data_IF_633775472739
#
_entry.id   IF_633775472739
#
_cell.length_a   1.000
_cell.length_b   1.000
_cell.length_c   1.000
_cell.angle_alpha   90.00
_cell.angle_beta   90.00
_cell.angle_gamma   90.00
#
_symmetry.space_group_name_H-M   'P 1'
#
loop_
_entity.id
_entity.type
_entity.pdbx_description
1 polymer ?
#
# COMPACT_ATOMS: atom_id res chain seq x y z
N UNK A 1 -26.51 17.78 53.51
CA UNK A 1 -26.32 18.92 52.33
C UNK A 1 -24.85 18.25 51.44
N UNK A 2 -23.68 17.57 52.29
CA UNK A 2 -22.98 16.55 51.46
C UNK A 2 -23.22 15.73 50.54
N UNK A 3 -24.06 14.22 51.13
CA UNK A 3 -24.24 13.52 50.21
C UNK A 3 -24.84 13.96 48.82
N UNK A 4 -25.50 14.94 48.61
CA UNK A 4 -26.27 15.77 47.73
C UNK A 4 -25.35 15.93 46.67
N UNK A 5 -24.28 16.87 46.69
CA UNK A 5 -22.84 17.27 46.32
C UNK A 5 -22.29 15.81 45.45
N UNK A 6 -22.26 14.66 46.21
CA UNK A 6 -21.17 13.77 46.13
C UNK A 6 -21.99 12.96 44.93
N UNK A 7 -23.35 12.92 44.94
CA UNK A 7 -24.22 12.18 43.59
C UNK A 7 -24.01 12.54 42.51
N UNK A 8 -24.25 14.22 42.83
CA UNK A 8 -24.20 14.70 41.55
C UNK A 8 -23.11 14.69 40.64
N UNK A 9 -21.69 14.72 41.64
CA UNK A 9 -20.71 14.81 40.91
C UNK A 9 -20.06 13.34 40.20
N UNK A 10 -21.33 12.27 40.85
CA UNK A 10 -21.02 10.62 40.70
C UNK A 10 -21.69 10.90 39.10
N UNK A 11 -23.00 11.14 38.95
CA UNK A 11 -23.97 11.17 38.07
C UNK A 11 -23.46 12.00 36.92
N UNK A 12 -22.66 13.37 37.23
CA UNK A 12 -22.04 14.04 36.09
C UNK A 12 -20.60 13.46 35.22
N UNK A 13 -19.95 12.76 36.71
CA UNK A 13 -19.02 11.58 35.44
C UNK A 13 -19.40 10.41 34.81
N UNK A 14 -20.93 9.99 35.10
CA UNK A 14 -21.50 8.77 34.38
C UNK A 14 -22.12 9.39 32.95
N UNK A 15 -22.59 10.63 33.08
CA UNK A 15 -23.06 10.99 32.15
C UNK A 15 -21.81 12.09 30.62
N UNK A 16 -20.81 12.49 31.20
CA UNK A 16 -19.80 12.43 30.27
C UNK A 16 -19.08 11.40 29.87
N UNK A 17 -19.21 10.43 30.43
CA UNK A 17 -18.11 9.08 29.71
C UNK A 17 -19.08 8.32 29.13
N UNK A 18 -20.24 8.80 28.99
CA UNK A 18 -21.47 7.88 27.98
C UNK A 18 -21.55 8.82 26.61
N UNK A 19 -20.98 9.52 26.27
CA UNK A 19 -20.69 10.76 25.10
C UNK A 19 -19.38 9.75 24.46
N UNK A 20 -18.89 9.04 24.37
CA UNK A 20 -18.01 8.49 23.60
C UNK A 20 -18.93 7.74 22.17
N UNK A 21 -19.54 8.64 21.44
CA UNK A 21 -20.57 8.24 20.35
C UNK A 21 -19.25 7.61 19.75
N UNK A 22 -19.31 5.88 19.79
CA UNK A 22 -18.15 5.40 18.72
C UNK A 22 -18.99 5.19 17.46
N UNK A 23 -18.56 6.50 16.98
CA UNK A 23 -19.04 6.73 15.66
C UNK A 23 -18.13 5.39 14.65
N UNK A 24 -18.88 4.34 15.02
CA UNK A 24 -18.60 3.17 14.02
C UNK A 24 -18.95 3.44 12.87
N UNK A 25 -18.18 4.64 11.79
CA UNK A 25 -18.05 4.23 10.74
C UNK A 25 -18.72 3.28 9.93
N UNK A 26 -19.90 2.86 9.79
CA UNK A 26 -20.39 1.48 9.19
C UNK A 26 -19.29 1.02 7.76
N UNK A 27 -18.75 0.09 7.70
CA UNK A 27 -17.34 -0.27 6.76
C UNK A 27 -18.65 -0.80 5.96
N UNK A 28 -18.33 0.18 4.60
CA UNK A 28 -18.53 -0.51 3.20
C UNK A 28 -17.91 -1.79 2.64
N UNK A 29 -18.23 -2.99 3.35
CA UNK A 29 -18.04 -4.23 2.70
C UNK A 29 -17.63 -4.09 1.14
N UNK A 30 -18.30 -4.17 0.69
CA UNK A 30 -19.13 -4.18 -0.71
C UNK A 30 -18.29 -3.29 -1.53
N UNK A 31 -18.10 -1.91 -1.05
CA UNK A 31 -16.94 -0.98 -1.60
C UNK A 31 -15.51 -1.47 -1.30
N UNK A 32 -15.34 -1.85 -0.30
CA UNK A 32 -13.49 -2.14 -0.23
C UNK A 32 -12.94 -3.69 -1.02
N UNK A 33 -14.22 -4.17 -1.39
CA UNK A 33 -14.15 -5.59 -2.08
C UNK A 33 -13.87 -5.14 -3.74
N UNK A 34 -14.91 -4.35 -4.02
CA UNK A 34 -14.49 -3.65 -5.95
C UNK A 34 -13.53 -3.07 -5.89
N UNK A 35 -13.02 -2.27 -4.65
CA UNK A 35 -11.80 -1.44 -4.91
C UNK A 35 -10.69 -2.65 -4.72
N UNK A 36 -10.65 -3.63 -4.31
CA UNK A 36 -9.58 -4.05 -4.20
C UNK A 36 -9.40 -5.25 -5.51
N UNK A 37 -10.62 -5.68 -5.88
CA UNK A 37 -11.11 -6.36 -6.95
C UNK A 37 -10.35 -5.69 -8.53
N UNK A 38 -10.66 -4.16 -8.77
CA UNK A 38 -10.47 -3.46 -9.41
C UNK A 38 -8.74 -2.84 -9.52
N UNK A 39 -8.63 -3.02 -8.21
CA UNK A 39 -6.54 -2.66 -8.18
C UNK A 39 -5.83 -3.77 -8.20
N UNK A 40 -6.48 -5.22 -8.15
CA UNK A 40 -5.61 -6.24 -8.60
C UNK A 40 -5.69 -6.34 -10.24
N UNK A 41 -6.97 -6.47 -10.92
CA UNK A 41 -7.56 -6.52 -12.14
C UNK A 41 -7.48 -5.58 -13.13
N UNK A 42 -7.23 -4.30 -12.47
CA UNK A 42 -7.44 -3.01 -13.88
C UNK A 42 -8.84 -2.27 -13.69
N UNK A 43 -8.01 -0.74 -14.14
CA UNK A 43 -9.28 0.44 -13.75
C UNK A 43 -10.09 -0.14 -14.54
N UNK A 44 -9.97 -0.57 -15.85
CA UNK A 44 -10.61 -0.63 -17.16
C UNK A 44 -12.22 -1.26 -17.18
N UNK A 45 -12.23 -2.68 -15.82
CA UNK A 45 -13.68 -3.47 -15.98
C UNK A 45 -14.35 -2.38 -15.17
N UNK A 46 -15.76 -2.30 -15.84
CA UNK A 46 -16.65 -2.25 -15.24
C UNK A 46 -17.50 -2.95 -13.80
N UNK A 47 -18.39 -1.95 -13.01
CA UNK A 47 -18.78 -2.44 -12.28
C UNK A 47 -19.68 -3.59 -12.18
N UNK A 48 -19.94 -4.29 -13.13
CA UNK A 48 -20.97 -5.81 -13.50
C UNK A 48 -19.35 -6.72 -13.58
N UNK A 49 -18.88 -6.22 -14.38
CA UNK A 49 -17.58 -7.81 -14.32
C UNK A 49 -16.34 -7.60 -12.82
N UNK A 50 -16.70 -6.48 -12.63
CA UNK A 50 -16.37 -7.00 -10.90
C UNK A 50 -17.10 -7.06 -10.32
N UNK A 51 -18.04 -7.24 -9.89
CA UNK A 51 -19.40 -8.13 -9.50
C UNK A 51 -18.95 -9.15 -9.57
N UNK A 52 -18.78 -9.33 -10.75
CA UNK A 52 -18.97 -11.18 -11.17
C UNK A 52 -17.48 -11.78 -10.77
N UNK A 53 -16.36 -10.88 -11.01
CA UNK A 53 -15.23 -11.63 -10.35
C UNK A 53 -14.98 -12.09 -8.85
N UNK A 54 -15.74 -10.71 -8.10
CA UNK A 54 -15.98 -11.12 -6.54
C UNK A 54 -16.66 -12.57 -5.98
N UNK A 55 -17.36 -13.27 -7.26
CA UNK A 55 -17.14 -14.49 -6.76
C UNK A 55 -16.78 -15.69 -7.56
N UNK A 56 -15.23 -15.49 -7.97
CA UNK A 56 -14.60 -16.25 -8.63
C UNK A 56 -13.12 -16.02 -7.98
N UNK A 57 -12.67 -14.99 -7.31
CA UNK A 57 -11.09 -15.03 -6.91
C UNK A 57 -11.02 -14.25 -5.20
N UNK A 58 -10.27 -15.48 -4.84
CA UNK A 58 -10.15 -14.84 -3.35
C UNK A 58 -9.15 -13.36 -3.04
N UNK A 59 -8.82 -12.74 -3.71
CA UNK A 59 -7.62 -11.71 -3.40
C UNK A 59 -9.02 -10.35 -2.63
N UNK A 60 -9.67 -10.14 -3.18
CA UNK A 60 -10.77 -9.56 -2.26
C UNK A 60 -11.21 -9.52 -0.70
N UNK A 61 -11.44 -11.24 -0.56
CA UNK A 61 -11.61 -11.18 0.74
C UNK A 61 -10.44 -11.37 1.97
N UNK A 62 -8.99 -11.72 1.08
CA UNK A 62 -7.55 -10.83 1.48
C UNK A 62 -7.39 -10.08 1.92
N UNK A 63 -7.57 -8.82 1.32
CA UNK A 63 -7.67 -7.41 1.48
C UNK A 63 -8.82 -7.14 2.34
N UNK A 64 -10.14 -7.50 2.26
CA UNK A 64 -11.11 -7.46 3.39
C UNK A 64 -10.86 -7.48 5.03
N UNK A 65 -10.48 -8.34 5.05
CA UNK A 65 -10.01 -9.19 6.05
C UNK A 65 -8.93 -8.46 7.16
N UNK A 66 -7.58 -8.48 5.86
CA UNK A 66 -6.56 -7.39 6.35
C UNK A 66 -7.03 -5.75 6.37
N UNK A 67 -7.78 -5.28 6.15
CA UNK A 67 -8.74 -4.02 6.24
C UNK A 67 -9.45 -3.95 7.56
N UNK A 68 -10.20 -5.36 7.70
CA UNK A 68 -11.02 -5.27 9.29
C UNK A 68 -9.81 -5.83 10.68
N UNK A 69 -8.64 -6.02 10.35
CA UNK A 69 -7.76 -5.80 10.87
C UNK A 69 -6.90 -5.10 11.56
N UNK A 70 -6.85 -3.29 10.03
CA UNK A 70 -6.33 -2.70 10.49
C UNK A 70 -7.10 -1.64 11.11
N UNK A 71 -8.49 -1.67 10.64
CA UNK A 71 -9.39 -0.79 11.67
C UNK A 71 -10.00 -1.07 13.01
N UNK A 72 -9.22 -2.81 13.08
CA UNK A 72 -9.77 -3.13 14.72
C UNK A 72 -10.61 -3.70 14.50
N UNK A 73 -11.52 -4.35 13.80
CA UNK A 73 -12.77 -5.47 13.81
C UNK A 73 -12.45 -6.57 14.32
N UNK A 74 -11.04 -7.47 13.99
CA UNK A 74 -10.74 -8.49 14.41
C UNK A 74 -9.23 -8.29 14.64
N UNK A 75 -9.01 -9.56 15.46
CA UNK A 75 -7.59 -9.87 16.21
C UNK A 75 -6.63 -10.28 14.87
N UNK A 76 -5.54 -10.38 15.36
CA UNK A 76 -4.09 -11.25 14.55
C UNK A 76 -4.68 -12.62 14.65
N UNK A 77 -5.12 -13.22 15.63
CA UNK A 77 -4.99 -14.87 15.34
C UNK A 77 -6.60 -14.93 14.56
N UNK A 78 -7.56 -13.97 14.33
CA UNK A 78 -8.52 -14.27 13.75
C UNK A 78 -8.27 -14.02 11.99
N UNK A 79 -6.93 -13.38 11.84
CA UNK A 79 -6.26 -12.96 10.37
C UNK A 79 -5.62 -14.32 10.12
N UNK A 80 -4.79 -14.58 10.98
CA UNK A 80 -3.81 -15.79 10.41
C UNK A 80 -4.19 -17.16 9.83
N UNK A 81 -5.61 -17.29 10.65
CA UNK A 81 -6.39 -19.05 10.18
C UNK A 81 -6.67 -18.63 8.51
N UNK A 82 -6.79 -17.73 7.98
CA UNK A 82 -7.34 -17.76 6.45
C UNK A 82 -6.46 -17.77 5.34
N UNK A 83 -4.89 -18.02 5.68
CA UNK A 83 -3.75 -17.60 4.95
C UNK A 83 -3.46 -18.47 3.95
N UNK A 84 -3.14 -17.97 2.72
CA UNK A 84 -2.21 -18.77 1.60
C UNK A 84 -0.88 -18.24 1.38
N UNK A 85 -0.10 -18.94 1.26
CA UNK A 85 1.25 -18.17 0.71
C UNK A 85 1.72 -18.90 -0.85
N UNK A 86 1.85 -17.12 -1.05
CA UNK A 86 2.16 -17.55 -3.10
C UNK A 86 3.83 -17.90 -2.81
N UNK A 87 3.98 -18.49 -4.39
CA UNK A 87 5.22 -18.50 -4.36
C UNK A 87 5.32 -18.88 -5.83
N UNK A 88 6.51 -17.73 -6.27
CA UNK A 88 7.66 -17.97 -7.37
C UNK A 88 8.07 -16.46 -7.80
N UNK A 89 9.41 -16.48 -7.82
CA UNK A 89 10.23 -15.66 -7.77
C UNK A 89 11.35 -15.67 -8.43
N UNK A 90 11.40 -14.43 -9.89
CA UNK A 90 13.08 -14.56 -10.36
C UNK A 90 14.05 -13.95 -9.57
N UNK A 91 15.23 -15.02 -9.16
CA UNK A 91 16.50 -14.68 -8.43
C UNK A 91 17.09 -14.05 -9.37
N UNK A 92 17.19 -13.75 -10.99
CA UNK A 92 17.90 -12.50 -11.31
C UNK A 92 17.05 -11.07 -10.95
N UNK A 93 15.90 -11.06 -11.30
CA UNK A 93 15.40 -9.96 -10.77
C UNK A 93 15.52 -9.38 -9.18
N UNK A 94 15.91 -10.36 -8.36
CA UNK A 94 15.85 -10.01 -7.02
C UNK A 94 17.45 -9.53 -6.86
N UNK A 95 18.73 -10.11 -7.95
CA UNK A 95 19.44 -9.47 -7.66
C UNK A 95 19.99 -7.96 -8.12
N UNK A 96 19.14 -7.97 -9.40
CA UNK A 96 18.80 -6.11 -9.66
C UNK A 96 18.71 -5.27 -8.96
N UNK A 97 17.59 -5.53 -8.50
CA UNK A 97 17.03 -5.04 -7.45
C UNK A 97 18.30 -4.90 -5.90
N UNK A 98 18.16 -5.59 -5.33
CA UNK A 98 19.69 -5.53 -4.82
C UNK A 98 21.39 -4.24 -5.58
N UNK A 99 20.84 -4.56 -6.36
CA UNK A 99 21.83 -3.47 -6.79
C UNK A 99 21.74 -2.19 -7.07
N UNK A 100 20.59 -1.80 -7.10
CA UNK A 100 19.95 -0.69 -7.52
C UNK A 100 19.59 0.31 -6.24
N UNK A 101 20.02 -0.45 -5.27
CA UNK A 101 19.54 0.18 -3.74
C UNK A 101 20.71 1.10 -3.23
N UNK A 102 20.68 2.21 -3.00
CA UNK A 102 21.48 3.40 -2.34
C UNK A 102 22.49 2.75 -1.43
N UNK A 103 23.52 2.81 -0.78
CA UNK A 103 24.82 2.57 0.52
C UNK A 103 24.17 3.24 1.31
N UNK A 104 23.12 4.71 1.36
CA UNK A 104 23.38 5.56 2.26
C UNK A 104 22.86 4.98 3.57
N UNK A 105 24.34 4.96 4.46
CA UNK A 105 23.41 4.21 5.96
C UNK A 105 23.59 6.32 6.96
N UNK A 106 22.29 6.24 6.93
CA UNK A 106 21.89 7.62 7.72
C UNK A 106 20.97 6.81 8.95
N UNK A 107 20.75 6.17 8.85
CA UNK A 107 19.76 5.28 9.67
C UNK A 107 20.13 4.49 10.44
N UNK A 108 19.89 4.38 11.65
CA UNK A 108 20.12 2.94 12.68
C UNK A 108 19.42 2.02 12.38
N UNK A 109 18.53 1.78 11.16
CA UNK A 109 18.01 0.66 10.18
C UNK A 109 18.32 0.80 8.67
N UNK A 110 18.90 -0.64 8.53
CA UNK A 110 19.39 -0.29 7.08
C UNK A 110 18.15 -0.78 6.09
N UNK A 111 17.44 -1.12 6.15
CA UNK A 111 15.74 -1.38 5.30
C UNK A 111 15.04 -0.08 4.65
N UNK A 112 15.06 0.67 6.04
CA UNK A 112 14.91 2.38 5.79
C UNK A 112 15.61 2.85 4.83
N UNK A 113 16.96 3.00 5.25
CA UNK A 113 18.20 3.50 4.64
C UNK A 113 17.66 2.86 3.12
N UNK A 114 18.23 1.76 2.90
CA UNK A 114 17.90 1.74 1.18
C UNK A 114 16.34 1.77 0.81
N UNK A 115 15.21 2.10 1.40
CA UNK A 115 14.16 2.20 0.97
C UNK A 115 12.96 3.39 1.22
N UNK A 116 13.84 4.50 1.85
CA UNK A 116 13.29 5.87 2.01
C UNK A 116 14.12 6.64 1.29
N UNK A 117 14.24 7.30 0.18
CA UNK A 117 14.80 7.95 -0.29
C UNK A 117 13.17 8.80 -0.62
N UNK A 118 13.92 10.73 -0.21
CA UNK A 118 13.22 11.55 -0.78
C UNK A 118 12.54 11.80 -1.87
N UNK A 119 10.95 11.58 -2.57
CA UNK A 119 10.96 12.04 -4.07
C UNK A 119 11.60 13.42 -4.34
N UNK A 120 12.42 13.23 -5.03
CA UNK A 120 12.98 14.75 -5.99
C UNK A 120 11.84 15.72 -6.17
N UNK A 121 11.87 16.79 -5.59
CA UNK A 121 11.20 17.78 -5.67
C UNK A 121 12.09 19.34 -6.26
N UNK A 122 11.37 19.15 -7.31
CA UNK A 122 11.57 21.00 -7.76
C UNK A 122 11.92 22.29 -6.83
N UNK A 123 10.00 22.02 -6.47
CA UNK A 123 10.03 23.41 -5.10
C UNK A 123 10.07 22.34 -3.93
N UNK A 124 10.59 23.14 -2.64
CA UNK A 124 10.89 22.68 -1.38
C UNK A 124 9.26 22.90 -0.93
N UNK A 125 8.48 23.42 -1.96
CA UNK A 125 7.06 23.48 -1.32
C UNK A 125 6.30 22.30 -1.88
N UNK A 126 6.73 21.35 -2.75
CA UNK A 126 6.14 20.19 -3.32
C UNK A 126 6.15 19.70 -1.96
N UNK A 127 4.27 18.91 -1.65
CA UNK A 127 4.23 18.66 -0.29
C UNK A 127 4.35 16.80 -0.96
N UNK A 128 5.28 16.43 -2.08
CA UNK A 128 5.39 15.21 -2.05
C UNK A 128 6.04 14.13 -0.94
N UNK A 129 6.65 14.81 -0.02
CA UNK A 129 7.37 14.53 1.32
C UNK A 129 6.60 14.57 2.21
N UNK A 130 5.48 14.27 2.33
CA UNK A 130 4.90 14.93 3.50
C UNK A 130 5.01 14.45 5.40
N UNK A 131 5.34 15.28 6.38
CA UNK A 131 5.41 14.64 7.58
C UNK A 131 4.22 14.53 8.16
N UNK A 132 4.34 13.28 8.88
CA UNK A 132 2.95 12.82 8.94
C UNK A 132 3.27 12.69 10.71
N UNK A 133 2.17 12.52 11.45
CA UNK A 133 2.54 11.80 13.14
C UNK A 133 2.44 10.05 12.90
N UNK A 134 2.84 9.80 13.50
CA UNK A 134 2.97 8.86 14.08
C UNK A 134 1.53 8.16 14.55
N UNK A 135 0.81 7.19 14.30
CA UNK A 135 -0.54 6.38 14.80
C UNK A 135 -0.29 5.17 15.46
N UNK A 136 -0.07 5.50 17.22
CA UNK A 136 0.52 4.20 17.62
C UNK A 136 -0.22 2.82 17.50
N UNK A 137 -1.86 2.95 17.19
CA UNK A 137 -2.77 1.52 17.29
C UNK A 137 -2.52 1.40 15.96
N UNK A 138 -2.59 1.82 14.88
CA UNK A 138 -1.85 1.16 13.91
C UNK A 138 -0.84 0.63 13.16
N UNK A 139 0.49 1.37 14.12
CA UNK A 139 1.89 1.04 13.58
C UNK A 139 2.26 -0.13 15.04
N UNK A 140 1.05 -0.57 15.82
CA UNK A 140 1.11 -1.84 16.98
C UNK A 140 1.14 -3.14 16.09
N UNK A 141 -0.04 -2.68 14.96
CA UNK A 141 -0.93 -3.76 14.34
C UNK A 141 -0.34 -4.07 12.98
N UNK A 142 0.66 -2.93 12.14
CA UNK A 142 1.73 -3.51 11.34
C UNK A 142 2.66 -3.96 11.98
N UNK A 143 3.23 -3.73 13.26
CA UNK A 143 4.22 -3.93 13.98
C UNK A 143 4.07 -5.96 14.59
N UNK A 144 3.21 -6.07 14.65
CA UNK A 144 2.79 -7.44 15.31
C UNK A 144 2.52 -8.51 14.33
N UNK A 145 2.34 -7.92 12.90
CA UNK A 145 2.02 -8.89 11.69
C UNK A 145 3.56 -9.00 11.00
N UNK A 146 4.41 -7.91 10.79
CA UNK A 146 6.03 -7.89 10.95
C UNK A 146 6.63 -8.63 11.43
N UNK A 147 6.65 -8.81 12.88
CA UNK A 147 6.93 -9.67 13.77
C UNK A 147 6.34 -10.91 13.65
N UNK A 148 5.39 -11.37 13.50
CA UNK A 148 4.91 -12.58 13.42
C UNK A 148 5.37 -13.41 12.09
N UNK A 149 5.61 -12.22 10.80
CA UNK A 149 5.67 -13.39 9.65
C UNK A 149 7.14 -13.29 9.90
N UNK A 150 7.97 -12.39 10.46
CA UNK A 150 9.42 -12.58 10.50
C UNK A 150 9.98 -13.72 11.24
N UNK A 151 9.40 -13.85 12.74
CA UNK A 151 9.60 -14.92 13.63
C UNK A 151 9.33 -16.73 13.35
N UNK A 152 8.03 -16.50 12.82
CA UNK A 152 7.74 -17.33 11.96
C UNK A 152 8.12 -18.02 10.35
N UNK A 153 9.27 -17.41 10.08
CA UNK A 153 10.07 -17.36 8.85
C UNK A 153 9.06 -17.24 7.58
N UNK A 154 8.02 -16.90 8.05
CA UNK A 154 7.17 -16.23 6.50
C UNK A 154 7.49 -15.50 5.36
N UNK A 155 6.48 -14.66 4.60
CA UNK A 155 6.99 -13.97 3.33
C UNK A 155 7.88 -13.09 3.61
N UNK A 156 7.44 -12.11 4.56
CA UNK A 156 8.65 -10.87 5.20
C UNK A 156 9.81 -11.46 5.51
N UNK A 157 9.77 -12.92 6.37
CA UNK A 157 11.41 -13.36 6.38
C UNK A 157 11.89 -13.60 5.72
N UNK A 158 11.59 -14.46 4.65
CA UNK A 158 12.09 -14.89 3.29
C UNK A 158 12.47 -13.58 2.11
N UNK A 159 11.61 -12.37 2.05
CA UNK A 159 12.11 -11.62 1.41
C UNK A 159 13.59 -10.82 2.30
N UNK A 160 13.28 -10.46 3.40
CA UNK A 160 14.30 -10.12 4.16
C UNK A 160 15.91 -10.94 3.99
N UNK A 161 15.51 -11.58 3.59
CA UNK A 161 16.74 -12.61 4.19
C UNK A 161 17.58 -12.74 2.56
N UNK A 162 16.67 -12.44 1.30
CA UNK A 162 17.49 -12.30 0.08
C UNK A 162 18.39 -10.85 -0.30
N UNK A 163 17.86 -9.78 0.98
CA UNK A 163 18.71 -8.83 0.74
C UNK A 163 19.69 -8.57 1.96
N UNK A 164 19.58 -9.30 2.98
CA UNK A 164 20.16 -9.05 4.53
C UNK A 164 20.42 -10.43 4.98
N UNK A 165 21.79 -9.99 5.14
CA UNK A 165 22.23 -11.40 6.00
C UNK A 165 22.17 -11.18 7.77
N UNK A 166 22.11 -10.01 8.17
CA UNK A 166 21.69 -9.58 9.36
C UNK A 166 20.58 -10.37 9.95
N UNK A 167 20.07 -10.15 11.49
CA UNK A 167 18.52 -10.09 11.64
C UNK A 167 18.06 -9.03 12.45
N UNK A 168 16.59 -9.04 12.11
CA UNK A 168 16.33 -8.08 12.55
C UNK A 168 15.58 -8.39 13.94
N UNK A 169 16.11 -7.65 15.21
CA UNK A 169 15.15 -7.10 16.47
C UNK A 169 14.03 -6.31 16.80
N UNK A 170 13.45 -6.97 17.42
CA UNK A 170 12.13 -6.44 17.82
C UNK A 170 11.50 -5.24 17.65
N UNK A 171 12.61 -4.09 18.44
CA UNK A 171 12.97 -2.68 18.29
C UNK A 171 12.81 -2.35 16.51
N UNK A 172 13.56 -3.18 15.62
CA UNK A 172 13.74 -2.57 14.56
C UNK A 172 13.22 -2.68 13.93
N UNK A 173 12.26 -4.10 13.86
CA UNK A 173 10.72 -3.97 13.53
C UNK A 173 9.89 -3.02 13.46
N UNK A 174 9.68 -2.86 15.03
CA UNK A 174 8.72 -1.55 15.72
C UNK A 174 9.41 -0.07 15.10
N UNK A 175 10.18 0.11 14.85
CA UNK A 175 10.64 1.50 13.94
C UNK A 175 10.43 0.97 12.63
N UNK A 176 10.30 0.06 12.19
CA UNK A 176 10.31 0.13 10.31
C UNK A 176 8.52 0.47 10.40
N UNK A 177 7.75 -0.44 11.64
CA UNK A 177 6.52 -0.50 11.45
C UNK A 177 5.38 1.14 11.71
N UNK A 178 6.59 2.04 12.41
CA UNK A 178 6.00 2.90 12.72
C UNK A 178 5.91 3.73 11.86
N UNK A 179 7.39 3.51 10.98
CA UNK A 179 7.65 4.17 9.26
C UNK A 179 6.98 4.47 8.64
N UNK A 180 6.65 2.80 8.42
CA UNK A 180 5.58 2.68 7.27
C UNK A 180 4.55 3.13 7.29
N UNK A 181 3.50 3.31 8.55
CA UNK A 181 2.43 3.61 9.11
C UNK A 181 2.75 5.49 8.93
N UNK A 182 3.50 5.93 9.17
CA UNK A 182 4.19 7.37 8.97
C UNK A 182 3.67 7.94 7.29
N UNK A 183 4.47 7.10 6.90
CA UNK A 183 4.79 7.23 5.12
C UNK A 183 3.31 7.56 4.54
N UNK A 184 2.88 6.11 5.04
CA UNK A 184 1.16 6.11 4.48
C UNK A 184 0.43 7.05 5.02
N UNK A 185 0.34 7.30 6.53
CA UNK A 185 -0.56 8.86 6.89
C UNK A 185 -0.12 9.74 6.00
N UNK A 186 0.71 9.96 6.21
CA UNK A 186 1.26 11.63 5.30
C UNK A 186 0.27 12.15 4.59
N UNK A 187 0.49 11.33 3.42
CA UNK A 187 -0.02 11.32 2.26
C UNK A 187 -1.70 11.82 2.07
N UNK A 188 -2.14 11.18 3.16
CA UNK A 188 -3.89 11.75 3.33
C UNK A 188 -4.37 12.98 3.59
N UNK A 189 -3.25 14.33 3.33
CA UNK A 189 -2.96 15.22 3.35
C UNK A 189 -3.33 16.14 2.28
N UNK A 190 -3.09 15.56 0.94
CA UNK A 190 -2.26 15.52 -0.25
C UNK A 190 -3.17 15.48 -1.17
N UNK A 191 -3.44 16.23 -1.96
CA UNK A 191 -3.94 16.29 -3.40
C UNK A 191 -3.02 16.66 -4.62
N UNK A 192 -2.97 15.40 -5.52
CA UNK A 192 -2.31 15.43 -6.62
C UNK A 192 -2.95 15.68 -8.02
N UNK A 193 -2.30 16.86 -8.44
CA UNK A 193 -3.34 17.51 -10.03
C UNK A 193 -2.47 17.03 -11.21
N UNK A 194 -3.21 16.75 -12.47
CA UNK A 194 -2.99 16.02 -13.44
C UNK A 194 -2.13 16.56 -14.05
N UNK A 195 -0.89 16.09 -14.46
CA UNK A 195 0.11 16.95 -15.62
C UNK A 195 0.12 16.68 -16.72
N UNK A 196 -0.78 16.44 -17.20
CA UNK A 196 -1.00 15.74 -18.57
C UNK A 196 -1.72 16.23 -19.04
N UNK A 197 -2.07 16.74 -20.52
CA UNK A 197 -3.06 16.92 -21.28
C UNK A 197 -3.86 16.18 -22.01
N UNK A 198 -3.88 14.98 -21.57
CA UNK A 198 -4.80 13.95 -22.13
C UNK A 198 -5.76 13.75 -22.24
N UNK A 199 -7.08 13.87 -22.55
CA UNK A 199 -8.23 13.38 -21.93
C UNK A 199 -8.70 12.20 -21.52
N UNK A 200 -9.36 11.90 -20.12
CA UNK A 200 -10.12 10.94 -19.84
C UNK A 200 -11.03 11.06 -18.88
N UNK A 201 -11.90 9.89 -18.74
CA UNK A 201 -12.67 9.61 -17.59
C UNK A 201 -12.51 9.31 -16.46
N UNK A 202 -11.41 8.25 -16.63
CA UNK A 202 -10.97 7.76 -15.06
C UNK A 202 -9.73 8.37 -14.50
N UNK A 203 -8.93 9.18 -15.59
CA UNK A 203 -7.92 10.13 -14.97
C UNK A 203 -7.96 11.51 -14.53
N UNK A 204 -8.77 11.70 -13.37
CA UNK A 204 -9.33 13.03 -13.14
C UNK A 204 -8.28 14.51 -12.94
N UNK A 205 -8.55 15.60 -13.06
CA UNK A 205 -7.56 17.05 -12.86
C UNK A 205 -7.19 16.97 -11.54
N UNK A 206 -7.80 16.20 -10.23
CA UNK A 206 -7.40 16.49 -9.32
C UNK A 206 -7.52 15.27 -8.47
N UNK A 207 -6.85 14.60 -7.95
CA UNK A 207 -7.28 13.17 -7.23
C UNK A 207 -6.64 13.65 -5.32
N UNK A 208 -7.87 13.47 -4.62
CA UNK A 208 -7.98 13.84 -3.35
C UNK A 208 -7.22 12.23 -2.79
N UNK A 209 -6.18 12.34 -1.95
CA UNK A 209 -5.77 11.53 -1.77
C UNK A 209 -6.17 10.83 -0.39
N UNK A 210 -6.71 12.06 0.63
CA UNK A 210 -7.24 11.56 2.01
C UNK A 210 -8.73 11.06 1.82
N UNK A 211 -9.27 10.88 0.59
CA UNK A 211 -10.52 9.90 0.28
C UNK A 211 -10.39 8.52 0.31
N UNK A 212 -9.12 8.47 0.75
CA UNK A 212 -8.92 6.88 0.79
C UNK A 212 -7.55 6.79 2.44
N UNK A 213 -8.74 5.83 3.03
CA UNK A 213 -8.20 5.47 4.53
C UNK A 213 -6.94 4.60 4.41
N UNK A 214 -6.04 4.79 5.20
CA UNK A 214 -4.97 4.36 5.26
C UNK A 214 -4.86 3.07 5.70
N UNK A 215 -5.72 2.42 6.32
CA UNK A 215 -5.75 1.06 7.06
C UNK A 215 -6.07 -0.01 5.32
N UNK A 216 -6.74 1.15 4.50
CA UNK A 216 -6.74 0.47 2.89
C UNK A 216 -5.33 0.32 2.32
N UNK A 217 -4.83 1.74 2.16
CA UNK A 217 -3.63 1.26 1.47
C UNK A 217 -2.39 0.37 2.04
N UNK A 218 -2.47 0.55 3.68
CA UNK A 218 -1.70 -1.37 4.48
C UNK A 218 -1.80 -2.19 4.46
N UNK A 219 -3.47 -2.50 4.00
CA UNK A 219 -4.21 -4.03 3.52
C UNK A 219 -3.81 -4.40 2.14
N UNK A 220 -3.56 -3.21 1.22
CA UNK A 220 -2.70 -3.78 0.13
C UNK A 220 -1.77 -3.56 0.35
N UNK A 221 -0.82 -3.15 0.63
CA UNK A 221 0.23 -3.45 1.15
C UNK A 221 0.50 -4.74 1.30
N UNK A 222 0.67 -4.83 2.65
CA UNK A 222 0.39 -6.11 3.09
C UNK A 222 -0.09 -7.32 2.51
N UNK A 223 -1.11 -7.30 2.16
CA UNK A 223 -1.69 -8.27 0.58
C UNK A 223 -0.43 -8.68 -0.33
N UNK A 224 -0.10 -7.50 -0.94
CA UNK A 224 0.59 -7.83 -2.32
C UNK A 224 2.79 -7.97 -1.68
N UNK A 225 2.89 -7.42 -0.81
CA UNK A 225 4.73 -7.45 -0.59
C UNK A 225 4.68 -8.07 0.82
N UNK A 226 3.21 -7.93 1.87
CA UNK A 226 3.86 -8.15 3.11
C UNK A 226 4.68 -7.17 4.05
N UNK A 227 4.50 -6.10 3.30
CA UNK A 227 5.29 -4.67 3.59
C UNK A 227 6.99 -5.36 3.05
N UNK A 228 7.61 -5.94 2.36
CA UNK A 228 9.14 -5.98 1.97
C UNK A 228 8.99 -4.92 0.85
N UNK A 229 9.65 -3.93 0.56
CA UNK A 229 9.65 -2.69 -0.13
C UNK A 229 9.95 -3.11 -1.84
N UNK A 230 11.01 -4.63 -1.60
CA UNK A 230 11.41 -4.96 -2.82
C UNK A 230 10.98 -6.38 -2.79
N UNK A 231 9.74 -6.54 -2.67
CA UNK A 231 9.13 -7.49 -3.56
C UNK A 231 8.81 -7.47 -4.53
N UNK A 232 8.26 -8.73 -5.37
CA UNK A 232 7.84 -7.81 -6.51
C UNK A 232 7.03 -9.48 -7.13
N UNK A 233 6.21 -9.67 -8.15
CA UNK A 233 5.46 -10.59 -8.70
C UNK A 233 5.91 -10.04 -10.08
N UNK A 234 6.52 -11.53 -11.42
CA UNK A 234 6.51 -11.54 -12.42
C UNK A 234 4.95 -11.91 -13.27
N UNK A 235 4.62 -11.11 -14.38
CA UNK A 235 3.87 -11.65 -15.12
C UNK A 235 4.56 -12.45 -16.76
N UNK A 236 3.70 -13.65 -17.02
CA UNK A 236 4.97 -14.82 -17.12
C UNK A 236 3.72 -15.04 -18.31
N UNK A 237 4.34 -14.60 -19.77
CA UNK A 237 3.73 -15.51 -21.01
C UNK A 237 4.87 -16.38 -21.89
N UNK A 238 5.49 -15.97 -22.64
CA UNK A 238 6.72 -16.84 -22.94
C UNK A 238 8.17 -16.21 -22.29
N UNK A 239 7.59 -14.75 -22.68
CA UNK A 239 8.97 -14.05 -21.61
C UNK A 239 8.44 -12.77 -20.16
N UNK A 240 9.10 -12.66 -19.64
CA UNK A 240 8.17 -11.65 -18.50
C UNK A 240 8.30 -10.25 -19.19
N UNK A 241 7.13 -10.01 -19.62
CA UNK A 241 6.42 -9.12 -19.58
C UNK A 241 6.09 -7.83 -18.94
N UNK A 242 5.90 -8.08 -17.67
CA UNK A 242 5.66 -7.16 -16.94
C UNK A 242 5.99 -7.66 -15.58
N UNK A 243 6.01 -6.33 -14.17
CA UNK A 243 6.81 -6.70 -12.97
C UNK A 243 5.42 -6.06 -12.40
N UNK A 244 4.98 -6.58 -11.08
CA UNK A 244 4.38 -6.09 -10.36
C UNK A 244 5.51 -5.53 -9.24
N UNK A 245 5.43 -4.72 -8.68
CA UNK A 245 7.12 -4.17 -7.88
C UNK A 245 6.81 -2.99 -6.78
N UNK A 246 7.25 -2.83 -5.64
CA UNK A 246 7.11 -2.21 -4.76
C UNK A 246 6.58 -2.78 -3.50
N UNK A 247 6.30 -1.88 -2.34
CA UNK A 247 5.43 -2.34 -1.05
C UNK A 247 3.71 -2.93 -1.72
N UNK A 248 3.03 -2.45 -2.99
CA UNK A 248 2.12 -2.53 -3.15
C UNK A 248 1.66 -3.00 -4.37
N UNK A 249 2.73 -3.33 -5.50
CA UNK A 249 2.78 -4.17 -6.75
C UNK A 249 2.01 -3.50 -7.87
N UNK A 250 2.79 -2.43 -7.64
CA UNK A 250 1.97 -2.02 -8.96
C UNK A 250 2.41 -2.19 -10.24
N UNK A 251 1.91 -2.30 -10.79
CA UNK A 251 2.21 -3.04 -11.96
C UNK A 251 3.00 -2.17 -13.45
N UNK A 252 3.97 -2.44 -13.81
CA UNK A 252 4.91 -1.67 -14.76
C UNK A 252 5.61 -2.80 -15.70
N UNK A 253 5.66 -2.26 -17.13
CA UNK A 253 6.38 -2.40 -18.33
C UNK A 253 7.58 -3.40 -18.05
N UNK A 254 8.03 -4.74 -17.74
CA UNK A 254 9.81 -5.16 -17.88
C UNK A 254 10.70 -4.71 -18.76
N UNK A 255 10.13 -4.08 -19.86
CA UNK A 255 10.71 -2.72 -20.31
C UNK A 255 11.08 -1.57 -20.17
N UNK A 256 10.76 -0.94 -19.05
CA UNK A 256 10.90 -0.34 -18.24
C UNK A 256 11.96 0.24 -17.46
N UNK A 257 12.32 -1.02 -17.36
CA UNK A 257 13.70 -1.54 -16.15
C UNK A 257 14.78 -2.00 -17.05
N UNK A 258 15.80 -1.53 -16.17
CA UNK A 258 17.32 -1.63 -17.25
C UNK A 258 18.00 -2.78 -17.17
N UNK A 259 17.39 -3.93 -16.69
CA UNK A 259 17.26 -5.41 -16.07
C UNK A 259 17.03 -5.85 -17.65
N UNK A 260 16.04 -5.49 -18.83
CA UNK A 260 15.29 -5.97 -19.81
C UNK A 260 16.70 -6.18 -20.61
N UNK A 261 17.27 -4.85 -20.73
CA UNK A 261 18.37 -4.48 -21.69
C UNK A 261 19.68 -5.90 -21.52
N UNK A 262 19.39 -6.81 -20.30
CA UNK A 262 20.72 -7.77 -19.95
C UNK A 262 20.05 -8.94 -20.19
N UNK A 263 18.95 -8.96 -20.27
CA UNK A 263 18.20 -10.68 -20.23
C UNK A 263 16.94 -10.68 -21.33
N UNK A 264 17.24 -11.34 -22.78
CA UNK A 264 16.12 -11.57 -23.77
C UNK A 264 14.83 -11.96 -23.34
N UNK A 265 15.27 -12.40 -22.54
CA UNK A 265 14.03 -13.30 -21.65
C UNK A 265 12.77 -12.11 -20.67
N UNK A 266 13.53 -11.17 -20.51
CA UNK A 266 12.96 -10.54 -19.52
C UNK A 266 12.15 -8.72 -20.62
N UNK A 267 11.42 -8.40 -20.74
CA UNK A 267 10.85 -7.62 -21.81
C UNK A 267 10.17 -8.04 -23.19
N UNK A 268 9.43 -7.57 -23.64
CA UNK A 268 8.88 -8.21 -25.03
C UNK A 268 9.25 -7.41 -26.05
N UNK A 269 9.94 -5.88 -25.86
CA UNK A 269 10.25 -5.03 -26.77
C UNK A 269 9.12 -4.53 -27.11
N UNK A 270 7.97 -4.27 -26.54
CA UNK A 270 6.53 -3.42 -26.94
C UNK A 270 6.32 -3.17 -26.09
N UNK A 271 6.86 -1.79 -25.83
CA UNK A 271 6.35 -0.41 -24.29
C UNK A 271 4.89 -0.84 -24.34
N UNK A 272 4.61 -1.38 -23.17
CA UNK A 272 2.56 -1.17 -22.83
C UNK A 272 2.32 0.12 -21.94
N UNK A 273 1.46 0.70 -21.75
CA UNK A 273 0.88 1.61 -20.58
C UNK A 273 0.33 1.19 -20.27
N UNK A 274 1.29 0.10 -18.23
CA UNK A 274 0.53 -0.75 -17.58
C UNK A 274 0.47 0.54 -16.04
N UNK A 275 -0.15 0.30 -15.14
CA UNK A 275 -0.38 1.37 -14.14
C UNK A 275 0.48 2.15 -13.61
N UNK A 276 2.10 1.57 -13.54
CA UNK A 276 3.01 2.73 -13.51
C UNK A 276 3.13 3.63 -14.63
N UNK A 277 3.18 3.13 -15.87
CA UNK A 277 3.38 4.05 -16.72
C UNK A 277 2.18 5.13 -17.08
N UNK A 278 1.02 4.81 -16.86
CA UNK A 278 0.22 5.51 -16.85
C UNK A 278 -0.33 6.41 -15.80
N UNK A 279 0.01 6.35 -14.39
CA UNK A 279 0.44 7.13 -13.69
C UNK A 279 1.37 8.36 -13.70
N UNK A 280 2.75 7.87 -13.93
CA UNK A 280 3.62 8.69 -14.34
C UNK A 280 3.07 9.77 -15.22
N UNK A 281 2.69 9.50 -16.38
CA UNK A 281 2.13 10.26 -17.81
C UNK A 281 1.05 10.89 -16.99
N UNK A 282 0.01 10.21 -16.15
CA UNK A 282 -0.79 11.18 -15.73
C UNK A 282 -0.43 12.56 -14.80
N UNK A 283 0.18 11.63 -14.09
CA UNK A 283 0.32 12.32 -12.73
C UNK A 283 2.20 12.85 -12.15
N UNK A 284 2.83 11.94 -12.32
CA UNK A 284 4.06 11.70 -12.05
C UNK A 284 5.22 11.76 -12.85
N UNK A 285 5.97 12.86 -13.48
CA UNK A 285 6.96 13.49 -14.17
C UNK A 285 8.12 12.78 -13.70
N UNK A 286 9.10 12.18 -14.71
CA UNK A 286 10.43 11.74 -14.35
C UNK A 286 10.94 10.84 -13.46
N UNK A 287 9.77 10.07 -12.42
CA UNK A 287 9.50 8.66 -11.90
C UNK A 287 10.22 7.77 -13.34
N UNK A 288 10.84 7.01 -12.21
CA UNK A 288 11.90 5.79 -13.02
C UNK A 288 10.74 4.29 -12.09
N UNK A 289 10.85 3.32 -12.67
CA UNK A 289 10.72 1.94 -12.58
C UNK A 289 10.50 1.55 -10.87
N UNK A 290 12.76 1.87 -11.07
CA UNK A 290 12.94 1.22 -9.73
C UNK A 290 12.56 2.33 -8.67
N UNK A 291 12.07 3.71 -8.84
CA UNK A 291 11.27 4.67 -7.77
C UNK A 291 10.19 3.82 -6.84
N UNK A 292 9.35 2.63 -7.57
CA UNK A 292 8.91 2.17 -6.70
C UNK A 292 9.24 1.17 -6.08
N UNK A 293 10.28 0.84 -5.76
CA UNK A 293 11.24 0.02 -4.27
C UNK A 293 11.16 1.22 -3.21
N UNK A 294 10.47 2.55 -3.53
CA UNK A 294 10.83 3.51 -2.29
C UNK A 294 9.68 3.24 -1.84
N UNK A 295 9.35 3.43 -0.39
CA UNK A 295 8.37 3.21 0.42
C UNK A 295 7.48 4.59 0.02
N UNK A 296 7.71 5.59 0.12
CA UNK A 296 7.15 7.27 -0.13
C UNK A 296 6.72 7.16 -1.89
N UNK A 297 7.00 6.65 -2.75
CA UNK A 297 6.63 5.95 -3.68
C UNK A 297 5.64 5.29 -3.81
N UNK A 298 6.06 3.96 -3.73
CA UNK A 298 5.13 3.11 -3.48
C UNK A 298 3.51 3.37 -2.90
N UNK A 299 3.78 4.16 -1.76
CA UNK A 299 2.24 5.22 -0.63
C UNK A 299 1.88 5.91 -1.74
N UNK A 300 2.73 6.68 -2.36
CA UNK A 300 1.95 7.65 -3.44
C UNK A 300 0.90 7.32 -4.46
N UNK A 301 1.73 6.35 -5.13
CA UNK A 301 1.44 5.83 -6.65
C UNK A 301 -0.05 4.97 -6.23
N UNK A 302 0.36 3.97 -4.70
CA UNK A 302 -0.93 3.35 -4.37
C UNK A 302 -2.04 4.12 -4.13
N UNK A 303 -2.02 5.27 -3.23
CA UNK A 303 -2.99 5.69 -3.37
C UNK A 303 -3.55 6.67 -3.99
N UNK A 304 -2.75 7.56 -4.53
CA UNK A 304 -3.63 8.22 -5.98
C UNK A 304 -4.20 6.83 -6.95
N UNK A 305 -3.58 5.67 -7.27
CA UNK A 305 -4.42 4.89 -7.94
C UNK A 305 -5.79 4.08 -6.92
N UNK A 306 -5.83 3.93 -6.04
CA UNK A 306 -7.47 3.71 -5.24
C UNK A 306 -7.83 5.07 -5.11
N UNK A 307 -7.43 6.22 -5.14
CA UNK A 307 -8.38 7.39 -5.21
C UNK A 307 -9.21 6.97 -6.33
N UNK A 308 -8.56 6.87 -7.23
CA UNK A 308 -8.90 7.42 -8.99
C UNK A 308 -10.11 6.04 -9.15
N UNK A 309 -9.86 4.85 -8.57
CA UNK A 309 -10.47 3.30 -8.19
C UNK A 309 -12.02 3.65 -7.46
N UNK A 310 -11.72 4.50 -6.22
CA UNK A 310 -12.65 4.21 -5.40
C UNK A 310 -13.68 5.53 -5.51
N UNK A 311 -13.26 6.88 -6.38
CA UNK A 311 -13.82 7.57 -7.32
C UNK A 311 -15.18 7.07 -8.39
N UNK A 312 -14.12 6.15 -9.19
CA UNK A 312 -14.82 5.48 -10.15
C UNK A 312 -15.84 4.49 -9.56
N UNK A 313 -15.64 3.57 -8.69
CA UNK A 313 -16.71 3.14 -8.17
C UNK A 313 -17.86 3.53 -8.26
N UNK A 314 -17.69 4.77 -6.29
CA UNK A 314 -18.73 5.29 -6.02
C UNK A 314 -19.78 6.36 -7.33
N UNK A 315 -19.24 6.88 -8.43
CA UNK A 315 -19.63 6.98 -9.50
C UNK A 315 -20.80 6.21 -9.90
N UNK A 316 -20.47 4.58 -9.87
CA UNK A 316 -21.15 4.03 -10.82
C UNK A 316 -22.07 3.50 -9.64
N UNK A 317 -21.78 3.41 -8.94
CA UNK A 317 -22.58 3.25 -7.76
C UNK A 317 -24.24 3.98 -7.62
N UNK A 318 -23.61 4.93 -7.62
CA UNK A 318 -24.48 6.30 -7.89
C UNK A 318 -25.63 6.28 -9.38
N UNK A 319 -25.14 5.43 -9.94
CA UNK A 319 -26.19 5.63 -11.47
C UNK A 319 -27.23 4.39 -11.43
N UNK A 320 -26.71 3.44 -10.45
CA UNK A 320 -27.91 2.32 -10.39
C UNK A 320 -28.94 2.69 -9.75
#
# INVERSE_FOLDING_TARGET
MKLIKLLFFVFSFFVVTSCVESTITQIDTDLIRYIAVAYNRGHNLSLEEISNLISEISYDDDVLINYMYFVGKISLEELLQQRKEPSIYDERIVSYLKSTLSENGSSELLIIDHFDENIPVEDPEDFLNPEARVNDSLSERVYELIKYDYFSKAMFYQWYKKFYDEELSESQIRKFAEFLVKIAEGYSSLTVKKISQVDSEFFLQEVDLGSVPTELVLAIAYEESRFFPASFRSEISDDIYAISLGLTHILLDADSLDISSQYSDIGDGNKQYWTFELLALHYFEGFSGEDLLQIRSAFLFARTYLSLIKCKIELELCKQ
#
